data_IF_920016803126
#
_entry.id   IF_920016803126
#
_cell.length_a   1.000
_cell.length_b   1.000
_cell.length_c   1.000
_cell.angle_alpha   90.00
_cell.angle_beta   90.00
_cell.angle_gamma   90.00
#
_symmetry.space_group_name_H-M   'P 1'
#
loop_
_entity.id
_entity.type
_entity.pdbx_description
1 polymer ?
#
# COMPACT_ATOMS: atom_id res chain seq x y z
N UNK A 1 -29.85 34.25 -49.08
CA UNK A 1 -29.43 32.13 -49.16
C UNK A 1 -28.11 32.39 -48.01
N UNK A 2 -28.07 32.97 -46.89
CA UNK A 2 -27.07 32.73 -45.90
C UNK A 2 -26.81 31.22 -45.18
N UNK A 3 -25.91 30.68 -45.29
CA UNK A 3 -25.37 29.37 -44.73
C UNK A 3 -25.78 29.36 -43.14
N UNK A 4 -26.43 28.12 -43.11
CA UNK A 4 -26.68 27.83 -41.84
C UNK A 4 -25.76 26.88 -41.65
N UNK A 5 -24.32 27.51 -41.00
CA UNK A 5 -23.20 25.80 -41.06
C UNK A 5 -22.23 26.06 -39.44
N UNK A 6 -23.25 26.51 -38.41
CA UNK A 6 -22.45 26.46 -37.06
C UNK A 6 -23.30 25.95 -36.09
N UNK A 7 -23.47 24.69 -36.11
CA UNK A 7 -23.94 23.84 -34.96
C UNK A 7 -23.41 22.59 -35.27
N UNK A 8 -22.70 22.25 -33.75
CA UNK A 8 -22.19 20.84 -34.14
C UNK A 8 -22.92 19.51 -34.27
N UNK A 9 -22.19 19.27 -35.18
CA UNK A 9 -22.86 18.01 -35.54
C UNK A 9 -23.45 17.23 -34.50
N UNK A 10 -23.87 16.89 -34.06
CA UNK A 10 -24.95 16.29 -32.58
C UNK A 10 -24.79 14.77 -33.11
N UNK A 11 -25.45 14.62 -33.56
CA UNK A 11 -25.61 13.35 -34.51
C UNK A 11 -24.19 12.15 -34.92
N UNK A 12 -23.36 13.14 -35.52
CA UNK A 12 -21.86 12.60 -35.52
C UNK A 12 -20.98 12.42 -34.21
N UNK A 13 -21.36 13.42 -33.35
CA UNK A 13 -20.68 13.18 -31.87
C UNK A 13 -21.39 11.96 -31.00
N UNK A 14 -22.21 12.15 -31.14
CA UNK A 14 -23.53 10.57 -30.33
C UNK A 14 -22.60 9.19 -31.33
N UNK A 15 -23.06 9.33 -32.62
CA UNK A 15 -22.42 8.05 -33.23
C UNK A 15 -20.74 8.08 -33.07
N UNK A 16 -20.23 8.57 -32.58
CA UNK A 16 -18.79 8.39 -33.12
C UNK A 16 -18.65 7.97 -31.24
N UNK A 17 -19.10 8.48 -30.56
CA UNK A 17 -19.22 7.65 -29.08
C UNK A 17 -19.75 6.44 -28.83
N UNK A 18 -21.19 6.41 -29.34
CA UNK A 18 -21.53 5.19 -29.48
C UNK A 18 -20.93 3.75 -30.35
N UNK A 19 -19.76 4.62 -31.76
CA UNK A 19 -19.04 3.20 -32.22
C UNK A 19 -17.39 3.26 -31.35
N UNK A 20 -17.72 3.91 -30.04
CA UNK A 20 -15.76 3.79 -29.20
C UNK A 20 -15.16 4.33 -30.14
N UNK A 21 -15.31 5.52 -31.07
CA UNK A 21 -14.54 6.38 -31.70
C UNK A 21 -14.19 7.90 -31.25
N UNK A 22 -13.80 7.61 -29.85
CA UNK A 22 -13.83 9.00 -28.90
C UNK A 22 -12.51 10.12 -29.35
N UNK A 23 -11.76 9.59 -30.17
CA UNK A 23 -10.64 10.72 -30.87
C UNK A 23 -11.38 11.41 -31.30
N UNK A 24 -12.40 10.90 -32.59
CA UNK A 24 -13.59 11.70 -33.58
C UNK A 24 -14.20 12.58 -32.71
N UNK A 25 -14.77 11.79 -31.53
CA UNK A 25 -15.36 12.39 -30.57
C UNK A 25 -14.94 14.30 -30.01
N UNK A 26 -13.52 13.66 -29.91
CA UNK A 26 -12.89 14.72 -29.55
C UNK A 26 -12.34 15.95 -30.47
N UNK A 27 -12.34 15.24 -31.91
CA UNK A 27 -12.15 16.12 -33.08
C UNK A 27 -13.08 17.16 -33.25
N UNK A 28 -14.69 16.52 -33.36
CA UNK A 28 -15.70 17.51 -33.75
C UNK A 28 -16.14 18.36 -32.55
N UNK A 29 -15.80 18.31 -31.28
CA UNK A 29 -16.39 18.92 -30.39
C UNK A 29 -15.70 20.36 -30.35
N UNK A 30 -16.83 21.65 -31.09
CA UNK A 30 -16.20 22.91 -31.08
C UNK A 30 -16.50 23.77 -29.53
N UNK A 31 -15.39 24.10 -29.30
CA UNK A 31 -15.76 24.84 -27.63
C UNK A 31 -16.10 26.55 -28.24
N UNK A 32 -16.20 26.88 -29.18
CA UNK A 32 -16.60 27.99 -29.63
C UNK A 32 -18.23 28.18 -30.04
N UNK A 33 -18.70 27.18 -30.37
CA UNK A 33 -19.86 27.04 -30.32
C UNK A 33 -21.22 26.02 -29.38
N UNK A 34 -20.25 25.83 -28.28
CA UNK A 34 -21.12 25.12 -27.35
C UNK A 34 -21.34 26.28 -25.84
N UNK A 35 -22.72 26.06 -26.32
CA UNK A 35 -23.80 26.38 -25.60
C UNK A 35 -23.85 25.56 -24.27
N UNK A 36 -23.35 25.67 -23.50
CA UNK A 36 -23.57 24.66 -21.59
C UNK A 36 -25.13 25.04 -21.36
N UNK A 37 -26.14 26.66 -21.55
CA UNK A 37 -27.51 26.46 -20.97
C UNK A 37 -28.18 25.81 -21.54
N UNK A 38 -28.04 25.61 -22.88
CA UNK A 38 -28.72 24.45 -23.87
C UNK A 38 -28.71 22.57 -23.31
N UNK A 39 -29.88 22.27 -23.36
CA UNK A 39 -29.97 20.64 -22.82
C UNK A 39 -28.90 20.02 -23.87
N UNK A 40 -28.86 20.33 -25.04
CA UNK A 40 -27.99 19.66 -25.79
C UNK A 40 -26.67 19.88 -25.54
N UNK A 41 -26.17 21.07 -25.16
CA UNK A 41 -24.92 21.88 -24.72
C UNK A 41 -24.21 20.76 -23.52
N UNK A 42 -25.13 20.56 -22.38
CA UNK A 42 -25.05 19.59 -21.08
C UNK A 42 -25.07 18.15 -21.82
N UNK A 43 -25.22 17.61 -22.40
CA UNK A 43 -25.39 16.36 -23.21
C UNK A 43 -24.04 16.08 -23.77
N UNK A 44 -23.87 17.21 -24.12
CA UNK A 44 -22.32 16.89 -25.21
C UNK A 44 -21.48 17.06 -24.41
N UNK A 45 -21.39 18.20 -23.15
CA UNK A 45 -20.80 17.97 -21.94
C UNK A 45 -20.25 16.60 -21.64
N UNK A 46 -20.98 16.39 -21.22
CA UNK A 46 -20.82 14.61 -20.92
C UNK A 46 -20.59 13.59 -21.49
N UNK A 47 -20.56 13.39 -23.12
CA UNK A 47 -19.80 12.74 -23.86
C UNK A 47 -18.75 12.83 -24.08
N UNK A 48 -18.36 14.10 -24.23
CA UNK A 48 -16.94 14.90 -24.69
C UNK A 48 -15.47 14.81 -23.47
N UNK A 49 -16.51 15.35 -22.03
CA UNK A 49 -15.54 14.81 -20.84
C UNK A 49 -14.92 13.42 -21.36
N UNK A 50 -16.11 12.40 -21.32
CA UNK A 50 -16.04 10.94 -21.36
C UNK A 50 -14.68 10.64 -22.26
N UNK A 51 -14.91 11.31 -23.39
CA UNK A 51 -13.94 10.79 -25.02
C UNK A 51 -12.54 11.58 -24.34
N UNK A 52 -12.87 12.46 -23.56
CA UNK A 52 -11.22 13.15 -23.20
C UNK A 52 -10.45 11.91 -22.41
N UNK A 53 -11.11 11.34 -21.66
CA UNK A 53 -10.73 10.72 -20.18
C UNK A 53 -10.43 9.01 -20.74
N UNK A 54 -11.10 8.72 -22.14
CA UNK A 54 -10.76 7.52 -22.88
C UNK A 54 -9.60 7.64 -23.92
N UNK A 55 -9.27 9.36 -24.13
CA UNK A 55 -8.16 9.14 -25.03
C UNK A 55 -7.02 9.98 -24.24
N UNK A 56 -7.04 9.39 -22.32
CA UNK A 56 -5.81 9.79 -21.95
C UNK A 56 -5.85 11.09 -21.52
N UNK A 57 -6.74 11.97 -22.09
CA UNK A 57 -6.52 13.69 -21.48
C UNK A 57 -7.51 13.90 -20.56
N UNK A 58 -7.05 13.32 -19.51
CA UNK A 58 -7.70 13.60 -17.73
C UNK A 58 -7.90 14.47 -17.49
N UNK A 59 -6.85 15.91 -17.74
CA UNK A 59 -7.03 17.13 -16.95
C UNK A 59 -7.60 17.85 -17.83
N UNK A 60 -7.74 18.02 -19.25
CA UNK A 60 -8.84 18.32 -20.08
C UNK A 60 -10.10 18.16 -19.66
N UNK A 61 -10.24 16.81 -19.77
CA UNK A 61 -11.61 16.23 -18.98
C UNK A 61 -12.58 16.63 -17.85
N UNK A 62 -11.43 16.78 -16.89
CA UNK A 62 -11.60 17.37 -15.34
C UNK A 62 -12.06 19.13 -15.60
N UNK A 63 -11.38 19.99 -16.37
CA UNK A 63 -11.79 21.23 -17.03
C UNK A 63 -13.18 21.06 -17.34
N UNK A 64 -12.79 20.14 -18.13
CA UNK A 64 -14.66 20.52 -19.12
C UNK A 64 -15.81 19.99 -18.23
N UNK A 65 -15.57 18.98 -16.54
CA UNK A 65 -16.57 19.03 -15.87
C UNK A 65 -16.38 20.52 -15.11
N UNK A 66 -15.40 20.83 -14.25
CA UNK A 66 -15.69 22.52 -13.48
C UNK A 66 -16.23 23.37 -14.64
N UNK A 67 -15.61 23.22 -15.67
CA UNK A 67 -16.52 24.42 -16.72
C UNK A 67 -18.56 24.10 -16.60
N UNK A 68 -18.40 23.02 -17.00
CA UNK A 68 -19.87 22.41 -17.48
C UNK A 68 -20.69 22.52 -15.65
N UNK A 69 -20.05 21.95 -14.71
CA UNK A 69 -20.39 22.98 -13.04
C UNK A 69 -20.74 24.33 -12.95
N UNK A 70 -19.61 24.80 -13.62
CA UNK A 70 -19.90 26.58 -12.93
C UNK A 70 -21.05 27.02 -14.09
N UNK A 71 -22.10 26.18 -14.97
CA UNK A 71 -23.35 26.15 -15.49
C UNK A 71 -24.33 25.72 -15.22
N UNK A 72 -24.74 25.17 -13.73
CA UNK A 72 -25.12 24.45 -13.25
C UNK A 72 -25.44 23.36 -13.63
N UNK A 73 -24.47 22.91 -14.67
CA UNK A 73 -25.03 21.20 -15.40
C UNK A 73 -24.55 20.36 -14.56
N UNK A 74 -25.55 18.89 -14.55
CA UNK A 74 -25.80 17.62 -13.84
C UNK A 74 -24.54 16.85 -14.85
N UNK A 75 -23.55 16.21 -14.18
CA UNK A 75 -22.53 15.46 -14.92
C UNK A 75 -22.88 14.24 -14.56
N UNK A 76 -22.39 13.21 -15.14
CA UNK A 76 -22.28 11.74 -14.80
C UNK A 76 -21.25 11.96 -13.23
N UNK A 77 -20.99 10.56 -13.27
CA UNK A 77 -19.81 10.33 -12.15
C UNK A 77 -18.74 10.42 -12.78
N UNK A 78 -17.16 11.54 -12.23
CA UNK A 78 -16.07 11.64 -13.42
C UNK A 78 -15.49 10.34 -12.79
N UNK A 79 -15.27 9.13 -12.94
CA UNK A 79 -14.87 8.26 -12.14
C UNK A 79 -13.84 7.89 -13.01
N UNK A 80 -13.82 7.23 -14.44
CA UNK A 80 -12.80 7.07 -15.40
C UNK A 80 -11.94 8.77 -15.41
N UNK A 81 -12.70 9.46 -15.32
CA UNK A 81 -11.45 10.97 -15.02
C UNK A 81 -10.84 10.73 -13.72
N UNK A 82 -10.99 10.84 -12.50
CA UNK A 82 -10.17 10.88 -11.22
C UNK A 82 -9.30 9.49 -11.01
N UNK A 83 -9.68 8.68 -11.76
CA UNK A 83 -8.55 7.32 -11.76
C UNK A 83 -8.00 8.16 -12.33
N UNK A 84 -7.51 8.42 -13.68
CA UNK A 84 -6.28 9.02 -14.72
C UNK A 84 -5.87 9.53 -13.83
N UNK A 85 -6.84 11.18 -13.47
CA UNK A 85 -5.82 12.23 -12.40
C UNK A 85 -4.83 11.62 -11.33
N UNK A 86 -5.62 10.54 -10.43
CA UNK A 86 -4.93 10.02 -9.33
C UNK A 86 -3.56 9.33 -10.49
N UNK A 87 -3.38 8.74 -11.16
CA UNK A 87 -2.44 7.96 -11.56
C UNK A 87 -1.55 9.49 -12.20
N UNK A 88 -1.63 10.40 -12.31
CA UNK A 88 -0.75 11.09 -12.58
C UNK A 88 -0.07 12.30 -11.36
N UNK A 89 -0.49 11.82 -10.71
CA UNK A 89 -0.74 13.00 -9.40
C UNK A 89 -1.39 14.27 -9.40
N UNK A 90 -2.22 14.40 -10.10
CA UNK A 90 -3.21 15.85 -10.29
C UNK A 90 -3.91 15.78 -9.08
N UNK A 91 -3.65 15.43 -7.84
CA UNK A 91 -4.56 15.00 -6.37
C UNK A 91 -5.58 16.16 -6.29
N UNK A 92 -5.14 17.86 -6.51
CA UNK A 92 -5.62 18.92 -5.84
C UNK A 92 -6.99 18.68 -6.96
N UNK A 93 -6.77 18.75 -8.14
CA UNK A 93 -7.51 18.54 -9.66
C UNK A 93 -9.06 17.74 -8.97
N UNK A 94 -8.07 16.54 -8.86
CA UNK A 94 -9.09 15.32 -7.93
C UNK A 94 -10.03 15.73 -7.21
N UNK A 95 -9.56 16.11 -6.31
CA UNK A 95 -10.41 16.55 -4.92
C UNK A 95 -11.06 17.79 -5.40
N UNK A 96 -10.71 18.54 -6.43
CA UNK A 96 -11.65 19.69 -6.74
C UNK A 96 -12.63 19.20 -7.53
N UNK A 97 -12.56 17.87 -8.56
CA UNK A 97 -13.77 17.68 -9.09
C UNK A 97 -14.20 17.13 -8.79
N UNK A 98 -14.17 16.07 -7.76
CA UNK A 98 -15.06 15.31 -6.62
C UNK A 98 -15.88 15.90 -5.93
N UNK A 99 -15.44 17.47 -5.21
CA UNK A 99 -15.83 18.33 -4.14
C UNK A 99 -17.22 18.88 -4.83
N UNK A 100 -16.97 19.50 -6.15
CA UNK A 100 -17.96 19.89 -7.23
C UNK A 100 -18.80 19.06 -7.42
N UNK A 101 -18.63 18.10 -7.80
CA UNK A 101 -19.49 16.68 -8.14
C UNK A 101 -20.47 16.04 -7.19
N UNK A 102 -19.96 16.11 -5.71
CA UNK A 102 -20.52 16.07 -4.42
C UNK A 102 -21.97 17.28 -4.30
N UNK A 103 -21.23 18.10 -4.17
CA UNK A 103 -22.39 19.95 -3.50
C UNK A 103 -23.73 19.45 -4.65
N UNK A 104 -23.07 18.60 -5.96
CA UNK A 104 -24.46 18.56 -6.70
C UNK A 104 -25.12 16.89 -7.04
N UNK A 105 -24.63 16.68 -6.34
CA UNK A 105 -25.00 15.08 -5.68
C UNK A 105 -24.87 14.71 -4.61
N UNK A 106 -25.59 15.18 -3.68
CA UNK A 106 -25.57 14.77 -2.11
C UNK A 106 -25.68 14.07 -1.48
N UNK A 107 -26.97 13.41 -2.18
CA UNK A 107 -27.64 11.92 -2.21
C UNK A 107 -26.80 10.60 -2.67
N UNK A 108 -25.73 10.69 -3.68
CA UNK A 108 -24.75 10.16 -4.04
C UNK A 108 -23.62 9.53 -3.28
N UNK A 109 -23.75 8.94 -2.16
CA UNK A 109 -22.44 8.10 -1.28
C UNK A 109 -21.45 7.97 -1.59
N UNK A 110 -21.50 7.36 -2.85
CA UNK A 110 -20.32 6.91 -3.44
C UNK A 110 -19.14 7.72 -3.86
N UNK A 111 -19.55 8.97 -4.07
CA UNK A 111 -19.05 10.18 -4.58
C UNK A 111 -18.12 10.91 -3.34
N UNK A 112 -19.35 11.04 -1.94
CA UNK A 112 -18.06 11.26 -0.52
C UNK A 112 -16.97 10.43 -0.38
N UNK A 113 -17.10 9.41 -0.75
CA UNK A 113 -15.94 7.85 -0.37
C UNK A 113 -14.99 8.26 -1.32
N UNK A 114 -15.07 8.78 -2.88
CA UNK A 114 -13.91 9.10 -3.82
C UNK A 114 -13.70 10.73 -3.20
N UNK A 115 -14.53 10.99 -2.62
CA UNK A 115 -13.98 12.88 -2.30
C UNK A 115 -12.56 12.59 -1.28
N UNK A 116 -13.16 11.70 -0.07
CA UNK A 116 -12.53 11.46 0.76
C UNK A 116 -11.16 10.44 0.13
N UNK A 117 -10.93 9.75 -0.48
CA UNK A 117 -10.03 8.78 -0.79
C UNK A 117 -8.88 9.92 -2.00
N UNK A 118 -9.35 10.73 -2.42
CA UNK A 118 -8.79 11.96 -3.11
C UNK A 118 -8.21 12.97 -2.03
N UNK A 119 -8.50 13.11 -0.98
CA UNK A 119 -8.17 13.86 0.14
C UNK A 119 -7.04 13.69 1.00
N UNK A 120 -6.95 11.93 1.22
CA UNK A 120 -6.21 10.88 1.38
C UNK A 120 -5.34 10.49 1.08
N UNK A 121 -5.22 10.67 -0.48
CA UNK A 121 -4.14 10.81 -1.45
C UNK A 121 -3.09 12.26 -1.59
N UNK A 122 -3.76 12.72 -1.72
CA UNK A 122 -3.48 14.38 -1.26
C UNK A 122 -2.71 14.76 -0.22
N UNK A 123 -2.85 14.02 1.22
CA UNK A 123 -1.93 13.87 2.03
C UNK A 123 -3.01 14.88 3.13
N UNK A 124 -4.01 15.45 2.73
CA UNK A 124 -5.57 16.01 3.40
C UNK A 124 -5.83 15.36 4.04
N UNK A 125 -5.42 14.29 4.97
CA UNK A 125 -6.30 13.71 6.17
C UNK A 125 -6.91 14.02 7.32
N UNK A 126 -6.97 15.10 7.55
CA UNK A 126 -7.67 15.67 8.52
C UNK A 126 -9.07 16.03 7.81
N UNK A 127 -8.82 16.82 6.73
CA UNK A 127 -9.94 17.10 5.47
C UNK A 127 -11.03 15.75 5.14
N UNK A 128 -10.34 14.65 4.79
CA UNK A 128 -10.55 13.38 4.52
C UNK A 128 -11.75 13.30 5.65
N UNK A 129 -11.05 13.47 6.80
CA UNK A 129 -11.99 12.09 8.05
C UNK A 129 -12.97 13.38 7.83
N UNK A 130 -13.11 15.28 7.99
CA UNK A 130 -13.75 16.06 8.31
C UNK A 130 -15.27 15.73 7.53
N UNK A 131 -14.76 15.40 5.83
CA UNK A 131 -15.78 15.25 4.49
C UNK A 131 -16.70 13.72 5.56
N UNK A 132 -15.73 12.71 5.90
CA UNK A 132 -16.49 11.52 6.27
C UNK A 132 -17.82 12.03 7.38
N UNK A 133 -17.30 12.87 8.36
CA UNK A 133 -17.61 13.25 9.52
C UNK A 133 -19.45 13.87 9.23
N UNK A 134 -19.07 14.57 8.04
CA UNK A 134 -20.59 15.26 7.71
C UNK A 134 -21.15 14.32 7.11
N UNK A 135 -20.92 13.59 6.35
CA UNK A 135 -21.68 12.51 5.28
C UNK A 135 -21.91 11.33 6.69
N UNK A 136 -21.72 10.79 7.27
CA UNK A 136 -22.30 9.69 8.52
C UNK A 136 -22.88 10.47 9.39
N UNK A 137 -22.99 12.08 9.37
CA UNK A 137 -24.10 12.52 10.39
C UNK A 137 -25.48 12.58 9.52
N UNK A 138 -25.66 12.83 8.17
CA UNK A 138 -26.37 13.14 7.02
C UNK A 138 -26.91 11.64 6.97
N UNK A 139 -25.98 10.73 6.78
CA UNK A 139 -26.54 9.30 6.60
C UNK A 139 -26.01 8.50 7.40
N UNK A 140 -26.74 8.43 8.99
CA UNK A 140 -26.33 7.17 9.88
C UNK A 140 -26.34 6.05 10.45
N UNK A 141 -27.09 5.71 9.06
CA UNK A 141 -27.51 4.00 8.89
C UNK A 141 -26.71 3.34 8.33
N UNK A 142 -25.67 4.20 7.47
CA UNK A 142 -24.91 3.71 6.48
C UNK A 142 -23.42 2.93 7.53
N UNK A 143 -23.16 1.63 7.42
CA UNK A 143 -22.10 0.99 7.82
C UNK A 143 -20.62 0.87 7.16
N UNK A 144 -20.97 0.92 6.01
CA UNK A 144 -19.70 1.27 4.93
C UNK A 144 -19.09 3.20 5.36
N UNK A 145 -19.61 4.11 5.15
CA UNK A 145 -19.22 5.37 5.71
C UNK A 145 -18.73 5.13 7.45
N UNK A 146 -19.49 4.76 8.40
CA UNK A 146 -18.49 4.83 9.53
C UNK A 146 -17.03 3.76 9.49
N UNK A 147 -17.34 2.86 8.48
CA UNK A 147 -15.82 1.94 8.51
C UNK A 147 -14.78 2.70 7.90
N UNK A 148 -15.35 3.70 6.97
CA UNK A 148 -14.27 4.16 5.99
C UNK A 148 -13.92 5.66 6.90
N UNK A 149 -14.75 6.61 7.81
CA UNK A 149 -14.50 7.22 8.73
C UNK A 149 -13.20 6.78 10.50
N UNK A 150 -13.08 5.47 10.11
CA UNK A 150 -12.82 4.33 11.11
C UNK A 150 -11.18 4.60 10.88
N UNK A 151 -11.30 4.38 9.09
CA UNK A 151 -10.29 4.27 8.42
C UNK A 151 -9.11 5.08 8.46
N UNK A 152 -9.97 6.38 8.12
CA UNK A 152 -9.29 7.45 7.85
C UNK A 152 -8.81 8.22 9.09
N UNK A 153 -9.67 8.40 10.41
CA UNK A 153 -9.40 8.10 11.75
C UNK A 153 -7.87 7.31 12.32
N UNK A 154 -7.73 6.56 11.74
CA UNK A 154 -6.96 5.54 12.74
C UNK A 154 -5.52 6.32 11.95
N UNK A 155 -5.56 6.90 10.22
CA UNK A 155 -4.79 7.19 9.58
C UNK A 155 -4.37 8.61 9.99
N UNK A 156 -5.11 9.28 10.57
CA UNK A 156 -5.07 10.92 11.33
C UNK A 156 -4.44 10.54 12.94
N UNK A 157 -4.12 9.32 13.15
CA UNK A 157 -3.51 8.84 14.89
C UNK A 157 -5.09 9.34 15.79
N UNK A 158 -6.12 9.61 15.10
CA UNK A 158 -7.36 10.04 16.15
C UNK A 158 -7.68 8.65 16.36
N UNK A 159 -7.08 7.74 17.38
CA UNK A 159 -7.51 6.39 17.63
C UNK A 159 -8.86 6.44 18.67
N UNK A 160 -9.63 6.32 19.31
CA UNK A 160 -10.56 6.85 19.86
C UNK A 160 -11.80 7.38 18.50
N UNK A 161 -11.65 7.99 18.11
CA UNK A 161 -12.50 8.54 16.98
C UNK A 161 -12.41 7.15 16.20
N UNK A 162 -11.72 6.73 15.69
CA UNK A 162 -11.19 5.53 14.98
C UNK A 162 -12.04 4.20 15.31
N UNK A 163 -11.87 3.83 16.92
CA UNK A 163 -12.24 2.90 17.59
C UNK A 163 -14.00 3.01 17.60
N UNK A 164 -14.67 4.35 17.76
CA UNK A 164 -15.53 4.90 17.44
C UNK A 164 -16.61 4.20 16.27
N UNK A 165 -16.02 4.91 15.33
CA UNK A 165 -16.82 4.46 14.07
C UNK A 165 -16.33 3.06 13.39
N UNK A 166 -15.65 2.40 14.08
CA UNK A 166 -15.54 1.24 13.32
C UNK A 166 -16.41 0.54 14.60
N UNK A 167 -16.67 0.65 15.51
CA UNK A 167 -17.53 0.02 16.51
C UNK A 167 -19.13 0.53 15.91
N UNK A 168 -19.11 1.90 15.57
CA UNK A 168 -20.80 2.31 14.64
C UNK A 168 -20.95 1.73 13.73
N UNK A 169 -19.81 1.09 12.99
CA UNK A 169 -20.02 0.21 11.56
C UNK A 169 -20.58 -0.95 12.03
N UNK A 170 -20.01 -1.69 12.65
CA UNK A 170 -20.42 -3.19 13.39
C UNK A 170 -21.78 -2.93 14.58
N UNK A 171 -21.89 -1.93 14.71
CA UNK A 171 -23.69 -2.11 15.68
C UNK A 171 -24.42 -2.03 14.57
N UNK A 172 -24.57 -0.87 12.89
CA UNK A 172 -25.24 -1.18 11.76
C UNK A 172 -25.33 -1.98 11.16
N UNK A 173 -24.66 -2.54 11.03
CA UNK A 173 -23.74 -3.83 10.22
C UNK A 173 -22.85 -4.89 10.47
N UNK A 174 -23.01 -6.04 11.51
CA UNK A 174 -22.25 -7.26 11.90
C UNK A 174 -21.31 -7.61 10.64
N UNK A 175 -22.04 -7.63 9.44
CA UNK A 175 -21.01 -8.72 8.58
C UNK A 175 -19.86 -7.19 7.68
N UNK A 176 -19.26 -6.38 8.79
CA UNK A 176 -17.98 -5.66 8.12
C UNK A 176 -17.12 -6.36 7.58
N UNK A 177 -16.32 -5.80 6.61
CA UNK A 177 -15.12 -6.37 6.67
C UNK A 177 -14.12 -6.78 7.70
N UNK A 178 -13.23 -7.99 7.31
CA UNK A 178 -12.07 -8.17 8.73
C UNK A 178 -11.45 -7.25 9.20
N UNK A 179 -11.13 -6.18 8.12
CA UNK A 179 -9.98 -5.16 8.50
C UNK A 179 -11.03 -3.70 9.87
N UNK A 180 -12.10 -4.12 9.84
CA UNK A 180 -13.13 -3.42 10.91
C UNK A 180 -12.92 -4.03 12.37
N UNK A 181 -12.73 -4.98 12.41
CA UNK A 181 -12.69 -5.94 13.42
C UNK A 181 -11.32 -5.91 14.11
N UNK A 182 -10.04 -6.13 12.97
CA UNK A 182 -8.98 -5.95 12.74
C UNK A 182 -8.34 -4.55 14.27
N UNK A 183 -9.05 -3.24 13.03
CA UNK A 183 -9.11 -2.05 13.20
C UNK A 183 -8.83 -2.13 15.00
N UNK A 184 -10.19 -2.12 15.39
CA UNK A 184 -10.84 -2.24 17.15
C UNK A 184 -9.43 -2.70 17.77
N UNK A 185 -9.47 -4.14 17.55
CA UNK A 185 -8.48 -4.61 18.47
C UNK A 185 -7.04 -4.25 18.07
N UNK A 186 -6.97 -3.99 17.37
CA UNK A 186 -5.41 -3.48 17.60
C UNK A 186 -5.05 -1.91 17.91
N UNK A 187 -6.55 -1.31 17.88
CA UNK A 187 -6.55 0.09 18.70
C UNK A 187 -6.52 0.16 20.19
N UNK A 188 -7.73 -1.64 20.72
CA UNK A 188 -8.12 -1.41 22.22
C UNK A 188 -7.48 -2.11 22.97
N UNK A 189 -6.83 -3.11 22.03
CA UNK A 189 -5.88 -4.45 23.12
C UNK A 189 -4.48 -4.46 22.35
N UNK A 190 -3.83 -3.38 21.67
CA UNK A 190 -2.33 -3.03 21.12
C UNK A 190 -2.12 -4.58 20.41
N UNK A 191 -3.10 -5.32 19.91
CA UNK A 191 -3.15 -6.66 19.01
C UNK A 191 -3.83 -7.10 18.00
N UNK A 192 -4.01 -7.32 16.58
CA UNK A 192 -4.32 -7.94 15.82
C UNK A 192 -4.25 -9.34 15.63
N UNK A 193 -4.76 -10.18 14.37
CA UNK A 193 -4.84 -11.75 13.73
C UNK A 193 -4.66 -11.35 12.53
N UNK A 194 -3.56 -11.79 12.23
CA UNK A 194 -3.69 -12.02 10.28
C UNK A 194 -2.66 -12.93 10.03
N UNK A 195 -4.04 -13.02 8.90
CA UNK A 195 -3.68 -14.87 8.41
C UNK A 195 -3.52 -15.65 9.41
N UNK A 196 -4.17 -15.88 10.60
CA UNK A 196 -4.06 -16.69 11.45
C UNK A 196 -2.86 -16.59 12.48
N UNK A 197 -1.85 -15.84 12.44
CA UNK A 197 -1.13 -15.37 13.14
C UNK A 197 -1.68 -14.20 14.01
N UNK A 198 -1.17 -14.43 15.60
CA UNK A 198 -1.87 -13.27 16.63
C UNK A 198 -0.11 -12.34 16.62
N UNK A 199 -0.47 -10.66 16.40
CA UNK A 199 -0.15 -9.83 16.80
C UNK A 199 -0.08 -8.62 17.58
N UNK A 200 0.88 -8.51 18.44
CA UNK A 200 1.24 -7.39 18.95
C UNK A 200 1.48 -6.11 18.32
N UNK A 201 0.85 -5.19 18.14
CA UNK A 201 1.26 -3.56 17.74
C UNK A 201 0.96 -2.59 18.69
N UNK A 202 2.08 -2.25 19.62
CA UNK A 202 1.91 -1.41 20.34
C UNK A 202 2.07 -0.29 19.70
N UNK A 203 1.34 1.09 20.23
CA UNK A 203 0.99 2.33 19.42
C UNK A 203 2.91 3.20 19.69
N UNK A 204 3.67 2.52 20.59
CA UNK A 204 4.59 3.10 20.93
C UNK A 204 6.24 2.50 19.57
N UNK A 205 5.34 1.69 19.11
CA UNK A 205 6.56 1.14 18.14
C UNK A 205 6.12 0.83 16.58
N UNK A 206 4.57 0.67 16.51
CA UNK A 206 3.83 0.62 15.15
C UNK A 206 2.99 2.18 15.25
N UNK A 207 3.40 2.48 14.52
CA UNK A 207 2.81 4.22 13.61
C UNK A 207 1.86 3.62 13.19
N UNK A 208 0.74 4.47 13.66
CA UNK A 208 -0.80 4.54 12.16
C UNK A 208 -0.92 4.88 11.37
N UNK A 209 0.47 4.65 10.44
CA UNK A 209 0.90 3.99 9.22
C UNK A 209 1.19 2.75 9.10
N UNK A 210 1.88 2.19 9.90
CA UNK A 210 2.04 0.78 9.70
C UNK A 210 1.10 0.14 10.07
N UNK A 211 -0.05 0.62 10.96
CA UNK A 211 -0.79 -0.22 11.83
C UNK A 211 -2.20 -0.20 10.83
N UNK A 212 -1.88 0.73 10.11
CA UNK A 212 -3.30 0.66 8.49
C UNK A 212 -2.98 -0.42 7.49
N UNK A 213 -1.61 -0.52 7.55
CA UNK A 213 -1.69 -2.25 6.45
C UNK A 213 -1.82 -3.26 7.17
N UNK A 214 -1.00 -3.79 8.69
CA UNK A 214 -1.66 -4.55 9.06
C UNK A 214 -3.15 -4.66 9.56
N UNK A 215 -3.78 -3.72 9.52
CA UNK A 215 -5.23 -3.69 9.79
C UNK A 215 -6.10 -3.98 8.16
N UNK A 216 -5.58 -3.36 7.17
CA UNK A 216 -6.25 -3.85 5.93
C UNK A 216 -5.62 -5.30 5.59
N UNK A 217 -4.46 -5.44 6.29
CA UNK A 217 -4.12 -7.04 5.48
C UNK A 217 -2.94 -7.46 4.59
N UNK A 218 -2.55 -6.09 4.35
CA UNK A 218 -1.41 -6.02 3.30
C UNK A 218 0.39 -5.99 4.03
N UNK A 219 0.08 -6.19 4.74
CA UNK A 219 1.84 -6.43 5.92
C UNK A 219 2.14 -7.89 5.52
N UNK A 220 3.36 -7.74 4.79
CA UNK A 220 4.38 -8.81 4.12
C UNK A 220 3.12 -9.77 3.35
N UNK A 221 2.41 -9.26 2.75
CA UNK A 221 1.57 -10.20 2.12
C UNK A 221 2.30 -10.99 0.87
N UNK A 222 3.21 -10.62 0.24
CA UNK A 222 3.84 -11.13 -0.96
C UNK A 222 4.99 -12.38 -0.18
N UNK A 223 5.95 -11.63 0.57
CA UNK A 223 6.53 -12.46 1.34
C UNK A 223 6.06 -14.10 2.23
N UNK A 224 4.77 -13.61 2.83
CA UNK A 224 3.75 -14.92 3.34
C UNK A 224 3.76 -15.73 1.95
N UNK A 225 3.18 -15.61 0.81
CA UNK A 225 2.67 -16.25 -0.46
C UNK A 225 3.89 -17.08 -0.92
N UNK A 226 4.91 -16.29 -1.03
CA UNK A 226 6.12 -16.95 -1.21
C UNK A 226 6.48 -18.34 -0.33
N UNK A 227 6.55 -17.69 1.19
CA UNK A 227 6.76 -18.85 2.33
C UNK A 227 5.77 -19.76 1.90
N UNK A 228 4.42 -19.57 1.93
CA UNK A 228 3.56 -20.58 1.92
C UNK A 228 4.24 -21.85 0.86
N UNK A 229 4.27 -21.23 -0.58
CA UNK A 229 4.15 -22.09 -1.41
C UNK A 229 5.84 -22.65 -1.61
N UNK A 230 6.84 -22.06 -0.57
CA UNK A 230 8.22 -22.62 -0.49
C UNK A 230 8.64 -23.25 0.58
N UNK A 231 7.81 -22.95 1.59
CA UNK A 231 8.51 -23.82 3.01
C UNK A 231 8.03 -25.48 3.02
N UNK A 232 9.38 -26.12 3.14
CA UNK A 232 9.33 -27.26 4.06
C UNK A 232 9.56 -27.80 5.36
N UNK A 233 8.86 -28.86 5.56
CA UNK A 233 8.77 -29.37 6.95
C UNK A 233 10.19 -29.55 7.39
N UNK A 234 11.05 -29.88 6.62
CA UNK A 234 12.28 -29.99 7.13
C UNK A 234 13.67 -28.61 6.87
N UNK A 235 12.91 -27.71 6.93
CA UNK A 235 13.55 -26.67 6.30
C UNK A 235 14.24 -25.72 8.10
N UNK A 236 15.00 -25.78 7.84
CA UNK A 236 16.25 -24.46 8.58
C UNK A 236 15.86 -23.34 7.87
N UNK A 237 14.95 -22.37 8.93
CA UNK A 237 15.26 -20.58 8.20
C UNK A 237 16.01 -19.97 9.15
N UNK A 238 16.70 -19.10 7.99
CA UNK A 238 17.00 -17.94 8.85
C UNK A 238 16.78 -16.86 8.10
N UNK A 239 15.85 -15.74 8.62
CA UNK A 239 15.46 -14.54 8.45
C UNK A 239 16.28 -13.06 8.79
N UNK A 240 16.57 -12.80 8.12
CA UNK A 240 17.34 -11.58 8.00
C UNK A 240 16.23 -9.90 7.82
N UNK A 241 15.92 -9.56 9.16
CA UNK A 241 15.16 -8.35 8.96
C UNK A 241 13.49 -9.14 9.49
N UNK A 242 13.48 -9.24 10.96
CA UNK A 242 12.59 -10.16 11.12
C UNK A 242 11.18 -9.31 11.47
N UNK A 243 11.00 -7.53 11.54
CA UNK A 243 10.21 -6.79 12.05
C UNK A 243 9.39 -7.61 13.26
N UNK A 244 8.70 -7.49 13.08
CA UNK A 244 7.23 -7.75 14.05
C UNK A 244 7.43 -9.33 14.14
N UNK A 245 8.30 -10.31 13.26
CA UNK A 245 8.11 -11.29 13.52
C UNK A 245 7.20 -12.40 12.66
N UNK A 246 6.69 -12.13 12.12
CA UNK A 246 5.70 -12.44 11.55
C UNK A 246 5.84 -13.94 10.66
N UNK A 247 6.74 -13.79 9.87
CA UNK A 247 7.18 -14.74 8.80
C UNK A 247 7.70 -15.70 9.52
N UNK A 248 8.19 -15.38 10.89
CA UNK A 248 8.44 -16.86 12.02
C UNK A 248 7.57 -17.28 12.43
N UNK A 249 6.47 -16.22 12.94
CA UNK A 249 4.90 -17.24 13.61
C UNK A 249 4.48 -17.88 12.49
N UNK A 250 4.45 -17.51 11.45
CA UNK A 250 3.78 -18.32 9.96
C UNK A 250 4.36 -19.68 9.67
N UNK A 251 5.69 -19.66 9.42
CA UNK A 251 6.39 -20.70 9.13
C UNK A 251 6.00 -21.42 10.61
N UNK A 252 6.00 -21.58 11.77
CA UNK A 252 5.84 -22.17 12.88
C UNK A 252 4.41 -22.77 13.44
N UNK A 253 3.22 -22.04 12.57
CA UNK A 253 2.19 -22.21 12.28
C UNK A 253 2.00 -23.42 11.12
N UNK A 254 2.47 -23.32 10.20
CA UNK A 254 2.67 -24.14 8.85
C UNK A 254 3.59 -25.57 10.07
N UNK A 255 4.55 -25.62 9.78
CA UNK A 255 5.14 -26.40 10.78
C UNK A 255 5.94 -26.18 11.96
N UNK A 256 4.80 -26.73 13.05
CA UNK A 256 5.54 -26.89 14.53
C UNK A 256 6.48 -27.77 15.09
N UNK A 257 7.42 -26.79 15.34
CA UNK A 257 8.91 -27.74 15.34
C UNK A 257 9.95 -27.28 14.20
N UNK A 258 9.62 -26.58 13.16
CA UNK A 258 10.77 -25.56 12.12
C UNK A 258 11.98 -24.54 13.15
N UNK A 259 12.94 -25.32 13.12
CA UNK A 259 13.97 -24.62 13.39
C UNK A 259 13.97 -23.34 12.50
N UNK A 260 13.94 -21.95 13.41
CA UNK A 260 13.99 -20.70 13.16
C UNK A 260 14.78 -19.59 13.74
N UNK A 261 15.87 -18.86 12.94
CA UNK A 261 16.52 -18.07 13.46
C UNK A 261 15.86 -16.66 12.74
N UNK A 262 15.25 -16.03 13.43
CA UNK A 262 15.17 -14.51 13.34
C UNK A 262 16.09 -13.13 13.65
N UNK A 263 16.57 -12.70 12.67
CA UNK A 263 17.42 -11.33 12.97
C UNK A 263 17.10 -9.80 13.19
N UNK A 264 17.11 -9.18 13.98
CA UNK A 264 16.66 -7.64 13.73
C UNK A 264 17.44 -6.50 14.43
N UNK A 265 17.32 -5.33 13.86
CA UNK A 265 18.49 -4.25 14.25
C UNK A 265 17.55 -3.45 14.82
N UNK A 266 16.16 -3.39 14.56
CA UNK A 266 15.79 -2.59 15.60
C UNK A 266 15.50 -2.93 16.90
N UNK A 267 15.99 -2.37 18.04
CA UNK A 267 15.94 -3.18 19.30
C UNK A 267 13.76 -2.79 20.21
N UNK A 268 13.78 -1.50 19.51
CA UNK A 268 12.22 -1.44 19.72
C UNK A 268 11.39 -2.63 19.53
N UNK A 269 11.99 -3.56 18.47
CA UNK A 269 11.27 -4.28 17.85
C UNK A 269 11.29 -6.26 18.84
N UNK A 270 12.41 -5.84 19.36
CA UNK A 270 12.43 -7.19 20.21
C UNK A 270 11.90 -7.50 20.81
N UNK A 271 11.04 -6.77 22.13
CA UNK A 271 10.34 -7.14 23.10
C UNK A 271 9.46 -7.74 22.41
N UNK A 272 8.50 -6.64 21.05
CA UNK A 272 7.45 -7.24 20.42
C UNK A 272 7.69 -8.39 19.89
N UNK A 273 8.54 -8.72 18.87
CA UNK A 273 9.11 -10.11 18.39
C UNK A 273 8.70 -11.68 19.90
N UNK A 274 9.02 -11.06 20.95
CA UNK A 274 9.57 -12.21 21.69
C UNK A 274 7.64 -12.55 22.03
N UNK A 275 7.24 -11.20 22.05
CA UNK A 275 5.67 -11.14 22.54
C UNK A 275 4.70 -12.20 21.49
N UNK A 276 5.05 -11.87 20.42
CA UNK A 276 4.82 -12.15 18.95
C UNK A 276 4.77 -13.98 19.18
N UNK A 277 6.02 -14.26 19.33
CA UNK A 277 6.62 -15.43 19.26
C UNK A 277 6.12 -16.26 20.53
N UNK A 278 5.81 -15.76 21.76
CA UNK A 278 4.94 -16.02 23.09
C UNK A 278 3.19 -16.17 22.46
N UNK A 279 2.78 -15.45 21.43
CA UNK A 279 1.43 -15.36 21.23
C UNK A 279 0.65 -16.44 20.30
N UNK A 280 1.99 -17.01 19.70
CA UNK A 280 1.64 -17.96 18.84
C UNK A 280 1.87 -19.64 18.83
N UNK A 281 3.42 -19.26 20.37
CA UNK A 281 3.26 -20.82 20.75
C UNK A 281 5.18 -20.97 19.91
N UNK A 282 5.36 -19.59 18.96
CA UNK A 282 6.46 -19.54 17.61
C UNK A 282 7.74 -20.32 19.13
N UNK A 283 8.93 -21.54 18.53
CA UNK A 283 9.74 -21.76 18.89
C UNK A 283 11.03 -21.23 18.32
N UNK A 284 10.71 -20.01 17.04
CA UNK A 284 12.06 -19.38 16.85
C UNK A 284 13.31 -18.91 17.80
N UNK A 285 13.97 -18.40 17.48
CA UNK A 285 15.15 -17.71 17.82
C UNK A 285 15.39 -16.48 17.37
N UNK A 286 15.43 -15.43 18.29
CA UNK A 286 15.52 -14.05 17.80
C UNK A 286 16.75 -13.68 18.56
N UNK A 287 17.59 -12.51 17.59
CA UNK A 287 19.06 -12.49 17.29
C UNK A 287 18.73 -10.52 17.36
N UNK A 288 19.06 -9.75 18.21
CA UNK A 288 19.04 -8.41 18.61
C UNK A 288 20.61 -7.90 17.59
N UNK A 289 20.62 -7.36 16.47
CA UNK A 289 21.37 -6.81 15.77
C UNK A 289 21.08 -6.93 14.16
N UNK A 290 22.20 -5.36 13.28
CA UNK A 290 22.14 -5.81 12.07
C UNK A 290 22.67 -6.83 11.55
N UNK A 291 22.67 -7.30 10.20
CA UNK A 291 23.05 -8.47 10.13
C UNK A 291 24.15 -8.30 9.03
N UNK A 292 25.21 -9.07 8.90
CA UNK A 292 26.65 -8.45 7.96
C UNK A 292 27.54 -9.52 7.91
N UNK A 293 28.33 -9.09 6.85
CA UNK A 293 29.72 -10.16 6.86
C UNK A 293 30.80 -9.74 6.79
N UNK A 294 30.94 -8.10 7.72
CA UNK A 294 32.05 -7.74 7.94
C UNK A 294 31.60 -7.29 9.51
N UNK A 295 32.27 -7.93 10.67
CA UNK A 295 31.73 -7.04 11.67
C UNK A 295 32.63 -5.86 12.45
N UNK A 296 31.63 -4.89 12.78
CA UNK A 296 32.11 -4.16 14.06
C UNK A 296 31.20 -3.90 15.02
N UNK A 297 31.82 -3.72 16.07
CA UNK A 297 31.52 -3.43 17.42
C UNK A 297 29.91 -2.89 17.51
N UNK A 298 29.83 -2.15 16.38
CA UNK A 298 28.20 -1.36 16.43
C UNK A 298 28.40 -0.84 15.19
N UNK A 299 27.15 -0.84 14.34
CA UNK A 299 26.74 0.53 13.04
C UNK A 299 25.79 1.57 13.46
N UNK A 300 25.87 2.60 12.86
CA UNK A 300 24.77 3.35 12.56
C UNK A 300 23.74 2.82 12.04
N UNK A 301 22.66 3.01 12.52
CA UNK A 301 21.15 2.63 11.79
C UNK A 301 20.14 3.87 12.41
N UNK A 302 19.61 4.21 11.12
CA UNK A 302 18.68 5.09 10.93
C UNK A 302 17.34 4.31 11.35
N UNK A 303 16.43 4.09 12.51
CA UNK A 303 15.45 3.95 12.73
C UNK A 303 14.56 5.14 12.11
N UNK A 304 13.79 4.75 11.62
CA UNK A 304 11.91 5.18 11.10
C UNK A 304 11.00 5.08 11.94
N UNK A 305 10.28 6.09 11.88
CA UNK A 305 8.88 6.20 12.81
C UNK A 305 8.07 4.94 11.98
N UNK A 306 8.24 4.52 10.68
CA UNK A 306 7.49 3.41 10.19
C UNK A 306 8.49 2.43 10.38
N UNK A 307 8.67 1.09 11.17
CA UNK A 307 10.15 0.86 11.42
C UNK A 307 10.77 0.16 10.20
N UNK A 308 9.38 -0.35 9.18
CA UNK A 308 9.89 -0.95 7.68
C UNK A 308 10.81 -0.07 6.99
N UNK A 309 10.98 0.89 7.04
CA UNK A 309 11.47 1.91 7.10
C UNK A 309 13.14 1.94 7.37
N UNK A 310 13.00 1.62 8.18
CA UNK A 310 14.75 1.60 9.03
C UNK A 310 15.89 0.74 8.18
N UNK A 311 17.14 1.66 7.92
CA UNK A 311 17.86 1.09 6.99
C UNK A 311 19.13 1.50 7.59
N UNK A 312 20.37 0.73 6.89
CA UNK A 312 21.78 0.80 7.54
C UNK A 312 21.94 2.90 6.70
N UNK A 313 21.75 3.14 5.60
CA UNK A 313 21.59 4.13 5.08
C UNK A 313 20.95 5.29 4.87
N UNK A 314 21.09 6.50 5.72
CA UNK A 314 19.68 7.42 5.66
C UNK A 314 19.26 7.47 3.54
N UNK A 315 18.05 7.67 4.24
CA UNK A 315 16.88 7.55 2.94
C UNK A 315 16.26 9.08 2.87
N UNK A 316 16.29 9.33 4.06
CA UNK A 316 15.70 11.06 3.90
C UNK A 316 16.03 11.78 5.33
N UNK A 317 15.60 12.79 6.08
CA UNK A 317 15.63 13.88 6.98
C UNK A 317 14.94 12.70 8.26
N UNK A 318 13.83 12.39 7.80
CA UNK A 318 13.03 11.65 8.82
C UNK A 318 13.53 10.61 10.00
N UNK A 319 14.87 9.96 9.96
CA UNK A 319 15.05 9.10 10.82
C UNK A 319 15.73 9.44 12.36
N UNK A 320 15.69 8.90 13.10
CA UNK A 320 16.54 8.64 14.60
C UNK A 320 17.70 7.88 14.11
N UNK A 321 18.91 8.39 14.04
CA UNK A 321 20.40 7.87 13.84
C UNK A 321 20.79 7.15 15.49
N UNK A 322 20.44 5.71 15.82
CA UNK A 322 20.98 5.00 16.10
C UNK A 322 22.46 4.19 16.42
N UNK A 323 22.71 3.45 17.08
CA UNK A 323 23.82 2.79 17.16
C UNK A 323 23.41 1.21 17.76
N UNK A 324 23.37 0.27 16.96
CA UNK A 324 23.23 -0.84 16.95
C UNK A 324 23.75 -2.10 16.86
N UNK A 325 23.75 -3.24 17.66
CA UNK A 325 25.25 -4.22 17.42
C UNK A 325 25.32 -4.76 16.38
N UNK A 326 26.38 -5.41 16.12
CA UNK A 326 25.86 -5.94 14.55
C UNK A 326 25.96 -7.50 14.60
N UNK A 327 25.58 -7.90 13.71
CA UNK A 327 25.94 -9.76 13.86
C UNK A 327 26.40 -10.35 12.54
N UNK A 328 27.53 -10.75 13.23
CA UNK A 328 28.20 -11.72 11.67
C UNK A 328 27.40 -12.76 11.68
N UNK A 329 26.22 -12.89 9.97
CA UNK A 329 25.76 -13.80 9.44
C UNK A 329 26.50 -14.94 9.44
N UNK A 330 28.16 -15.48 9.39
CA UNK A 330 28.59 -16.77 9.33
C UNK A 330 28.84 -17.51 10.48
N UNK A 331 28.51 -16.84 11.39
CA UNK A 331 28.30 -17.77 12.81
C UNK A 331 26.58 -18.78 12.48
N UNK A 332 25.62 -17.70 12.34
CA UNK A 332 24.69 -18.86 12.24
C UNK A 332 24.65 -19.63 10.99
N UNK A 333 25.08 -19.15 10.09
CA UNK A 333 24.75 -20.09 8.89
C UNK A 333 25.58 -21.07 8.96
N UNK A 334 26.52 -20.94 9.96
CA UNK A 334 27.53 -22.75 10.83
C UNK A 334 27.41 -23.15 11.74
N UNK A 335 25.84 -22.67 12.40
CA UNK A 335 25.51 -23.00 13.46
C UNK A 335 23.79 -24.08 13.16
N UNK A 336 22.98 -23.24 12.69
CA UNK A 336 21.80 -23.46 11.89
C UNK A 336 21.84 -24.57 10.54
N UNK A 337 22.90 -24.12 9.41
CA UNK A 337 23.33 -24.41 8.32
C UNK A 337 21.69 -24.68 7.04
N UNK A 338 21.13 -23.46 7.36
CA UNK A 338 19.87 -22.45 6.67
C UNK A 338 19.49 -23.73 5.04
N UNK A 339 18.72 -23.77 4.91
CA UNK A 339 18.47 -24.73 3.82
C UNK A 339 17.19 -23.06 3.14
N UNK A 340 16.56 -22.55 3.72
CA UNK A 340 15.71 -21.60 3.39
C UNK A 340 16.33 -20.00 4.10
N UNK A 341 16.23 -19.17 3.38
CA UNK A 341 16.69 -17.45 3.38
C UNK A 341 15.70 -16.45 3.02
N UNK A 342 15.14 -15.76 3.81
CA UNK A 342 14.48 -14.49 3.71
C UNK A 342 15.33 -13.24 4.27
N UNK A 343 15.50 -11.83 3.32
CA UNK A 343 16.05 -11.68 3.87
C UNK A 343 15.36 -10.21 3.17
N UNK A 344 14.93 -9.33 4.18
CA UNK A 344 14.20 -7.67 3.80
C UNK A 344 15.01 -6.84 4.88
N UNK A 345 16.66 -6.11 4.67
CA UNK A 345 17.31 -5.67 5.57
C UNK A 345 17.59 -4.43 4.98
N UNK A 346 16.78 -3.48 3.78
CA UNK A 346 16.42 -2.13 3.60
C UNK A 346 17.69 -1.41 3.05
N UNK A 347 18.43 -2.19 2.58
CA UNK A 347 19.96 -1.04 1.88
C UNK A 347 20.99 -2.45 1.83
N UNK A 348 21.05 -3.54 3.24
CA UNK A 348 21.50 -4.40 4.08
C UNK A 348 22.67 -5.94 2.82
N UNK A 349 21.95 -5.77 1.75
CA UNK A 349 21.75 -6.76 0.70
C UNK A 349 22.78 -6.89 -0.11
N UNK A 350 23.34 -5.45 -0.50
CA UNK A 350 24.08 -5.47 -1.64
C UNK A 350 26.04 -6.11 -1.03
N UNK A 351 26.24 -5.97 0.16
CA UNK A 351 27.33 -6.56 0.79
C UNK A 351 27.38 -8.41 1.66
N UNK A 352 26.22 -8.51 1.28
CA UNK A 352 25.70 -9.31 2.47
C UNK A 352 26.26 -10.80 1.82
N UNK A 353 26.18 -10.72 0.45
CA UNK A 353 26.83 -12.04 -0.10
C UNK A 353 28.46 -11.87 -0.53
N UNK A 354 28.91 -11.14 -0.29
CA UNK A 354 30.46 -10.84 -0.37
C UNK A 354 31.40 -11.80 0.74
N UNK A 355 31.31 -12.95 -0.03
CA UNK A 355 32.30 -14.19 1.02
C UNK A 355 31.20 -15.52 1.88
N UNK A 356 30.22 -14.57 1.56
CA UNK A 356 28.69 -15.53 2.43
C UNK A 356 28.77 -17.20 1.36
N UNK A 357 28.94 -18.25 2.12
CA UNK A 357 28.70 -19.35 1.66
C UNK A 357 27.14 -20.20 2.05
N UNK A 358 27.07 -20.25 0.43
CA UNK A 358 25.90 -20.51 0.44
C UNK A 358 24.99 -22.21 0.07
N UNK A 359 26.04 -22.95 0.19
CA UNK A 359 26.15 -24.51 -0.11
C UNK A 359 24.86 -25.15 0.41
N UNK A 360 24.48 -24.85 2.07
CA UNK A 360 23.48 -25.18 2.58
C UNK A 360 22.20 -24.91 2.19
N UNK A 361 21.95 -23.81 1.49
CA UNK A 361 20.77 -23.20 1.22
C UNK A 361 20.49 -23.60 -0.16
N UNK A 362 19.03 -23.87 0.12
CA UNK A 362 18.40 -23.96 -1.52
C UNK A 362 17.40 -23.36 -2.13
N UNK A 363 17.13 -22.50 -0.80
CA UNK A 363 16.13 -21.11 -1.51
C UNK A 363 16.04 -20.07 -0.75
N UNK A 364 16.07 -18.88 -1.69
CA UNK A 364 16.11 -17.47 -1.11
C UNK A 364 14.95 -17.04 -1.52
N UNK A 365 14.15 -16.32 -0.53
CA UNK A 365 12.96 -15.29 -0.78
C UNK A 365 14.13 -13.81 -0.12
N UNK A 366 13.83 -13.28 -1.09
CA UNK A 366 14.77 -11.68 -1.18
C UNK A 366 14.08 -10.01 -1.64
N UNK A 367 13.74 -9.52 -0.96
CA UNK A 367 13.06 -8.08 -1.10
C UNK A 367 14.80 -6.99 -1.42
N UNK A 368 14.42 -6.63 -2.57
CA UNK A 368 15.68 -5.40 -3.00
C UNK A 368 15.29 -4.26 -3.18
N UNK A 369 16.01 -3.25 -2.30
CA UNK A 369 15.45 -1.91 -2.18
C UNK A 369 16.49 -0.95 -3.77
N UNK A 370 15.67 -0.87 -4.86
CA UNK A 370 17.25 -0.07 -5.41
C UNK A 370 16.64 1.74 -5.26
N UNK A 371 15.71 2.04 -4.38
CA UNK A 371 16.17 3.45 -4.56
C UNK A 371 17.13 4.11 -2.94
N UNK A 372 17.54 2.52 -2.76
CA UNK A 372 18.97 2.69 -1.30
C UNK A 372 20.23 2.27 -2.11
N UNK A 373 20.28 1.51 -3.36
CA UNK A 373 21.39 1.33 -4.08
C UNK A 373 21.57 0.83 -5.43
N UNK A 374 20.25 1.58 -5.95
CA UNK A 374 20.73 1.82 -7.68
C UNK A 374 19.84 0.38 -8.29
N UNK A 375 19.40 0.42 -9.59
CA UNK A 375 19.61 -0.92 -10.29
C UNK A 375 20.83 -1.45 -10.19
N UNK A 376 22.29 -1.02 -10.23
CA UNK A 376 23.34 -1.72 -10.45
C UNK A 376 23.49 -2.40 -9.43
N UNK A 377 23.12 -2.18 -7.84
CA UNK A 377 22.95 -2.79 -6.99
C UNK A 377 22.45 -4.04 -6.42
N UNK A 378 20.97 -3.80 -7.22
CA UNK A 378 20.18 -4.97 -7.52
C UNK A 378 20.74 -5.84 -8.26
N UNK A 379 21.40 -5.85 -8.93
CA UNK A 379 22.23 -6.62 -10.13
C UNK A 379 23.38 -7.00 -9.66
N UNK A 380 23.53 -6.29 -8.55
CA UNK A 380 24.80 -7.08 -8.06
C UNK A 380 24.55 -8.45 -7.13
N UNK A 381 23.21 -7.96 -6.25
CA UNK A 381 23.12 -9.28 -5.29
C UNK A 381 22.26 -10.05 -5.92
N UNK A 382 21.71 -9.82 -7.38
CA UNK A 382 21.00 -11.04 -8.02
C UNK A 382 22.13 -11.79 -8.83
N UNK A 383 23.48 -11.13 -9.13
CA UNK A 383 24.48 -11.75 -9.38
C UNK A 383 25.09 -12.60 -8.72
N UNK A 384 25.31 -12.49 -7.48
CA UNK A 384 26.29 -13.25 -6.22
C UNK A 384 25.18 -14.28 -6.35
N UNK A 385 23.82 -14.27 -6.46
CA UNK A 385 22.71 -15.48 -5.70
C UNK A 385 22.98 -16.45 -7.27
N UNK A 386 22.68 -15.85 -8.12
CA UNK A 386 23.08 -17.09 -9.62
C UNK A 386 24.31 -17.48 -9.34
N UNK A 387 25.73 -16.95 -8.83
CA UNK A 387 27.17 -17.05 -9.23
C UNK A 387 27.10 -18.73 -7.79
N UNK A 388 26.09 -18.21 -6.89
CA UNK A 388 25.88 -19.24 -6.21
C UNK A 388 25.21 -20.39 -6.50
N UNK A 389 25.18 -20.72 -7.29
CA UNK A 389 24.09 -21.39 -7.94
C UNK A 389 22.52 -21.75 -7.78
N UNK A 390 21.96 -20.66 -7.43
CA UNK A 390 20.22 -20.49 -6.98
C UNK A 390 20.09 -19.62 -8.45
N UNK A 391 18.44 -19.99 -8.94
CA UNK A 391 17.75 -20.08 -10.08
C UNK A 391 16.75 -18.95 -9.54
N UNK A 392 16.88 -17.75 -10.55
CA UNK A 392 15.79 -16.95 -10.12
C UNK A 392 13.83 -17.94 -10.58
N UNK A 393 13.15 -17.92 -9.67
CA UNK A 393 11.42 -18.23 -10.14
C UNK A 393 11.04 -17.11 -10.59
N UNK A 394 11.48 -16.44 -11.65
CA UNK A 394 10.62 -15.71 -12.50
C UNK A 394 8.76 -15.70 -12.21
N UNK A 395 8.11 -17.02 -11.86
CA UNK A 395 6.80 -16.86 -12.00
C UNK A 395 6.07 -16.57 -10.53
N UNK A 396 7.21 -17.12 -9.71
CA UNK A 396 7.00 -16.73 -8.20
C UNK A 396 7.36 -15.43 -7.74
N UNK A 397 7.93 -15.10 -8.41
CA UNK A 397 8.54 -13.55 -8.20
C UNK A 397 7.54 -12.60 -8.66
N UNK A 398 7.94 -11.14 -7.64
CA UNK A 398 6.59 -10.46 -7.90
C UNK A 398 7.36 -8.74 -7.73
N UNK A 399 7.60 -7.96 -8.46
CA UNK A 399 8.38 -6.44 -8.17
C UNK A 399 9.32 -6.92 -7.82
N UNK A 400 9.88 -6.45 -6.47
CA UNK A 400 11.48 -6.36 -5.92
C UNK A 400 11.13 -7.26 -5.08
N UNK A 401 10.39 -8.45 -5.06
CA UNK A 401 10.20 -9.26 -3.81
C UNK A 401 10.60 -10.51 -4.88
N UNK A 402 11.71 -11.34 -4.64
CA UNK A 402 12.37 -12.52 -5.55
C UNK A 402 12.03 -13.59 -4.75
N UNK A 403 12.15 -14.95 -5.42
CA UNK A 403 12.65 -15.96 -5.03
C UNK A 403 13.40 -16.88 -6.28
N UNK A 404 14.72 -17.27 -5.29
CA UNK A 404 15.44 -18.07 -5.76
C UNK A 404 15.59 -19.55 -4.77
N UNK A 405 15.52 -20.22 -6.32
CA UNK A 405 16.11 -22.07 -5.79
C UNK A 405 17.12 -22.44 -6.48
N UNK A 406 17.93 -23.61 -5.79
CA UNK A 406 18.55 -24.48 -6.64
C UNK A 406 18.04 -25.79 -7.66
#
# INVERSE_FOLDING_TARGET
MMLQSDLVDQDAIANAYEGGRYADVVALFDESAWDPTSVQGASQSSLFAQALAEVGRFEDAANCYLKAFSFGLMMRSPWSVSAGLRKLKLLELDVTLWRQWCDRNPEKIPGWIQLSKSLELAGELADAADVLREVTQRFPQRANLHAQLGMCSLRCGEMQAAISAFQRALAIDSMQPPWVRRGISALQDERLELKGVRLSVPAAVVSPGVLRFLVEGGYEGREVTLLEGALRADDRVLELGAGLGFLACKAGQMFPGIEYYAVEANPALMPVIRENFQLNACCAKAFHGAACTESADAISFHAADDFWASSLKPVDDAHTQISVPTIDVRPLMGELKPTMMIIDIEGGEIDLFDGLELSSVDRVIIELHPLVYGHAGSSKVISALLGAGLHLDVVASCSQVLLFRR
#
